data_IF_582116702668
#
_entry.id   IF_582116702668
#
_cell.length_a   1.000
_cell.length_b   1.000
_cell.length_c   1.000
_cell.angle_alpha   90.00
_cell.angle_beta   90.00
_cell.angle_gamma   90.00
#
_symmetry.space_group_name_H-M   'P 1'
#
loop_
_entity.id
_entity.type
_entity.pdbx_description
1 polymer ?
#
# COMPACT_ATOMS: atom_id res chain seq x y z
N UNK A 1 -14.27 -14.61 53.18
CA UNK A 1 -13.48 -15.16 51.89
C UNK A 1 -13.45 -14.22 50.70
N UNK A 2 -12.44 -13.13 50.52
CA UNK A 2 -11.82 -12.32 49.06
C UNK A 2 -11.98 -12.73 48.35
N UNK A 3 -12.41 -13.09 46.97
CA UNK A 3 -11.94 -13.35 45.82
C UNK A 3 -10.65 -12.10 45.53
N UNK A 4 -9.95 -13.00 44.39
CA UNK A 4 -8.93 -12.69 43.93
C UNK A 4 -9.46 -11.86 42.22
N UNK A 5 -9.36 -10.43 42.34
CA UNK A 5 -9.05 -9.45 41.49
C UNK A 5 -7.99 -9.93 40.59
N UNK A 6 -8.42 -10.14 39.43
CA UNK A 6 -7.66 -10.78 38.23
C UNK A 6 -6.92 -9.27 37.44
N UNK A 7 -5.39 -9.13 37.81
CA UNK A 7 -4.89 -7.91 37.03
C UNK A 7 -5.29 -7.61 35.40
N UNK A 8 -5.82 -7.15 35.37
CA UNK A 8 -6.29 -6.57 34.05
C UNK A 8 -4.68 -6.27 33.12
N UNK A 9 -4.45 -6.80 31.88
CA UNK A 9 -3.34 -6.80 31.45
C UNK A 9 -3.26 -5.50 30.74
N UNK A 10 -2.24 -4.21 30.63
CA UNK A 10 -2.42 -3.10 30.07
C UNK A 10 -2.19 -3.25 28.53
N UNK A 11 -3.55 -3.15 27.70
CA UNK A 11 -3.85 -3.21 26.02
C UNK A 11 -2.41 -2.13 25.86
N UNK A 12 -1.56 -3.11 25.45
CA UNK A 12 -0.65 -2.51 23.93
C UNK A 12 -1.13 -1.39 23.43
N UNK A 13 -0.10 -0.57 23.01
CA UNK A 13 -0.75 0.15 22.38
C UNK A 13 -0.81 -0.17 20.54
N UNK A 14 -2.14 -0.58 19.94
CA UNK A 14 -2.29 -0.46 18.69
C UNK A 14 -1.45 0.03 17.68
N UNK A 15 -0.41 -0.16 16.99
CA UNK A 15 0.27 0.18 16.13
C UNK A 15 -0.59 1.36 15.14
N UNK A 16 -0.22 2.57 14.64
CA UNK A 16 -1.24 3.30 14.52
C UNK A 16 -0.30 3.05 13.05
N UNK A 17 -1.15 3.73 11.85
CA UNK A 17 -0.65 3.74 10.17
C UNK A 17 -0.08 4.63 10.05
N UNK A 18 1.40 4.44 9.41
CA UNK A 18 1.97 5.56 9.02
C UNK A 18 1.98 6.36 7.79
N UNK A 19 1.26 7.62 7.76
CA UNK A 19 1.13 8.50 6.95
C UNK A 19 2.45 9.30 6.70
N UNK A 20 2.60 9.85 5.40
CA UNK A 20 3.64 10.14 4.67
C UNK A 20 3.50 11.49 3.87
N UNK A 21 3.50 13.06 4.66
CA UNK A 21 3.36 14.13 3.81
C UNK A 21 4.94 14.42 3.20
N UNK A 22 4.75 14.95 2.09
CA UNK A 22 5.63 15.04 1.14
C UNK A 22 5.15 17.14 0.49
N UNK A 23 6.39 17.31 0.35
CA UNK A 23 5.77 18.64 -0.06
C UNK A 23 5.68 18.63 -1.36
N UNK A 24 5.98 17.70 -2.44
CA UNK A 24 5.92 17.45 -3.88
C UNK A 24 4.25 17.01 -3.83
N UNK A 25 3.56 17.02 -2.63
CA UNK A 25 2.12 16.08 -3.06
C UNK A 25 0.96 17.64 -2.65
N UNK A 26 1.08 18.44 -2.70
CA UNK A 26 -0.12 18.61 -2.34
C UNK A 26 -0.93 18.95 -0.98
N UNK A 27 0.23 18.73 0.49
CA UNK A 27 -0.57 18.54 1.61
C UNK A 27 -1.26 17.21 1.91
N UNK A 28 -1.23 16.08 1.09
CA UNK A 28 -2.63 15.10 0.46
C UNK A 28 -1.96 13.98 1.38
N UNK A 29 -1.98 13.50 2.52
CA UNK A 29 -1.37 12.40 3.07
C UNK A 29 -1.36 10.85 2.43
N UNK A 30 0.00 10.16 2.23
CA UNK A 30 -0.02 9.43 1.41
C UNK A 30 0.55 8.16 2.52
N UNK A 31 0.33 6.68 2.17
CA UNK A 31 0.35 5.78 2.79
C UNK A 31 0.84 4.48 1.96
N UNK A 32 1.79 4.02 2.82
CA UNK A 32 2.57 3.08 2.08
C UNK A 32 1.61 1.47 2.28
N UNK A 33 1.21 1.10 1.27
CA UNK A 33 0.99 -0.75 1.36
C UNK A 33 1.96 -1.75 1.11
N UNK A 34 1.98 -3.01 1.26
CA UNK A 34 2.72 -3.94 0.62
C UNK A 34 1.51 -5.43 0.15
N UNK A 35 1.54 -5.91 -0.73
CA UNK A 35 1.47 -7.20 -0.82
C UNK A 35 2.25 -8.19 -1.67
N UNK A 36 2.28 -9.27 -1.19
CA UNK A 36 3.81 -10.02 -0.91
C UNK A 36 4.74 -9.67 -1.07
N UNK A 37 5.33 -9.54 -2.13
CA UNK A 37 6.78 -8.77 -2.80
C UNK A 37 6.63 -7.26 -3.65
N UNK A 38 5.58 -6.46 -3.26
CA UNK A 38 5.35 -5.37 -4.19
C UNK A 38 4.40 -4.15 -3.46
N UNK A 39 5.52 -3.17 -3.50
CA UNK A 39 5.45 -2.37 -2.52
C UNK A 39 4.23 -1.23 -3.13
N UNK A 40 3.49 -0.50 -2.77
CA UNK A 40 2.81 0.65 -3.66
C UNK A 40 2.85 1.33 -2.56
N UNK A 41 1.94 2.78 -3.17
CA UNK A 41 1.62 3.91 -2.31
C UNK A 41 0.27 4.63 -2.90
N UNK A 42 -0.20 5.07 -1.84
CA UNK A 42 -1.34 5.34 -1.31
C UNK A 42 -2.15 6.07 -1.41
N UNK A 43 -3.38 6.86 -1.55
CA UNK A 43 -4.13 8.76 -0.74
C UNK A 43 -4.94 8.11 -0.71
N UNK A 44 -5.80 8.94 0.44
CA UNK A 44 -6.98 8.63 0.31
C UNK A 44 -7.95 9.55 -0.61
N UNK A 45 -9.20 9.58 -0.94
CA UNK A 45 -10.16 10.36 -1.81
C UNK A 45 -11.23 10.56 -0.65
N UNK A 46 -10.74 12.42 -0.44
CA UNK A 46 -11.85 12.85 0.21
C UNK A 46 -12.58 14.41 -0.09
N UNK A 47 -12.84 14.14 -2.10
CA UNK A 47 -13.39 15.10 -2.51
C UNK A 47 -14.52 14.47 -2.65
N UNK A 48 -15.53 15.28 -2.08
CA UNK A 48 -17.17 15.41 -2.11
C UNK A 48 -17.99 14.12 -2.30
N UNK A 49 -17.16 12.82 -1.69
CA UNK A 49 -18.32 11.42 -1.90
C UNK A 49 -18.31 11.25 -0.32
N UNK A 50 -19.59 10.67 -0.44
CA UNK A 50 -20.23 10.05 0.68
C UNK A 50 -19.35 8.83 1.75
N UNK A 51 -17.93 8.51 0.82
CA UNK A 51 -17.39 7.58 1.26
C UNK A 51 -15.62 8.30 1.97
N UNK A 52 -15.70 8.99 3.14
CA UNK A 52 -14.65 9.63 3.77
C UNK A 52 -13.30 8.74 3.87
N UNK A 53 -13.51 7.08 3.69
CA UNK A 53 -12.68 6.34 3.90
C UNK A 53 -12.05 5.65 2.95
N UNK A 54 -12.24 6.11 1.60
CA UNK A 54 -12.29 5.36 0.68
C UNK A 54 -10.35 5.74 0.14
N UNK A 55 -9.64 4.97 -0.03
CA UNK A 55 -7.98 5.20 -0.60
C UNK A 55 -8.34 4.39 -1.84
N UNK A 56 -6.62 4.98 -2.74
CA UNK A 56 -6.40 4.86 -4.10
C UNK A 56 -4.82 4.64 -4.04
N UNK A 57 -4.84 3.62 -5.00
CA UNK A 57 -3.39 3.73 -5.39
C UNK A 57 -2.88 4.20 -6.12
N UNK A 58 -2.09 4.73 -6.04
CA UNK A 58 -1.14 6.26 -6.44
C UNK A 58 -0.39 5.34 -7.93
N UNK A 59 0.25 4.32 -6.87
CA UNK A 59 1.29 3.59 -8.05
C UNK A 59 1.53 2.26 -7.60
N UNK A 60 2.10 1.29 -8.51
CA UNK A 60 2.82 0.28 -7.53
C UNK A 60 4.46 1.20 -7.75
N UNK A 61 5.27 0.95 -6.48
CA UNK A 61 6.60 0.92 -6.34
C UNK A 61 7.78 0.08 -7.55
N UNK A 62 7.15 -1.44 -7.29
CA UNK A 62 8.44 -2.25 -8.17
C UNK A 62 7.39 -3.43 -8.62
N UNK A 63 8.12 -4.14 -9.25
CA UNK A 63 7.89 -5.33 -9.55
C UNK A 63 8.26 -6.54 -8.30
N UNK A 64 7.60 -7.28 -8.79
CA UNK A 64 8.37 -8.52 -7.22
C UNK A 64 9.23 -9.24 -7.99
N UNK A 65 10.47 -9.35 -7.10
CA UNK A 65 12.00 -9.91 -7.04
C UNK A 65 11.55 -11.34 -6.37
N UNK A 66 11.94 -12.34 -7.50
CA UNK A 66 11.73 -13.47 -6.68
C UNK A 66 13.23 -14.25 -6.75
N UNK A 67 14.19 -13.79 -7.09
CA UNK A 67 15.24 -13.93 -6.26
C UNK A 67 16.15 -13.93 -5.45
N UNK A 68 15.26 -12.77 -5.23
CA UNK A 68 15.71 -12.27 -3.86
C UNK A 68 14.33 -13.35 -2.08
N UNK A 69 15.96 -13.17 -1.00
CA UNK A 69 14.91 -13.79 -0.11
C UNK A 69 13.92 -13.09 0.35
N UNK A 70 12.43 -14.02 0.85
CA UNK A 70 11.30 -13.24 1.47
C UNK A 70 11.98 -12.63 2.32
N UNK A 71 12.61 -12.50 3.41
CA UNK A 71 13.23 -11.89 4.62
C UNK A 71 13.40 -10.17 3.89
N UNK A 72 14.63 -10.52 3.24
CA UNK A 72 15.45 -9.32 2.55
C UNK A 72 14.01 -8.08 1.93
N UNK A 73 12.96 -9.30 0.84
CA UNK A 73 12.36 -8.12 0.02
C UNK A 73 10.97 -8.20 0.79
N UNK A 74 10.76 -8.18 2.34
CA UNK A 74 9.64 -7.71 3.25
C UNK A 74 9.99 -6.15 3.79
N UNK A 75 11.23 -5.79 3.44
CA UNK A 75 11.67 -4.31 3.56
C UNK A 75 12.45 -3.58 2.42
N UNK A 76 12.87 -4.67 1.50
CA UNK A 76 13.42 -3.98 0.66
C UNK A 76 12.95 -4.69 -0.97
N UNK A 77 13.26 -3.39 -1.79
CA UNK A 77 12.32 -3.24 -2.66
C UNK A 77 13.35 -2.24 -4.21
N UNK A 78 13.34 -2.95 -5.13
CA UNK A 78 13.69 -2.18 -6.59
C UNK A 78 12.71 -1.36 -6.83
N UNK A 79 13.15 0.38 -6.41
CA UNK A 79 12.13 1.31 -7.04
C UNK A 79 12.16 1.15 -8.89
N UNK A 80 10.73 0.82 -8.98
CA UNK A 80 10.75 1.01 -10.35
C UNK A 80 9.27 0.99 -10.62
N UNK A 81 9.04 2.07 -10.67
CA UNK A 81 7.13 2.38 -10.01
C UNK A 81 6.75 2.56 -11.51
N UNK A 82 5.50 2.05 -11.19
CA UNK A 82 4.37 1.86 -12.88
C UNK A 82 3.87 3.07 -13.15
N UNK A 83 4.65 4.24 -13.23
CA UNK A 83 4.39 5.34 -13.05
C UNK A 83 5.77 6.60 -13.28
N UNK A 84 5.46 7.51 -14.45
CA UNK A 84 6.55 8.51 -14.17
C UNK A 84 7.00 9.23 -13.35
N UNK A 85 8.18 8.56 -13.31
CA UNK A 85 9.61 8.76 -11.69
C UNK A 85 10.50 9.93 -12.65
N UNK A 86 10.76 10.84 -11.90
CA UNK A 86 12.21 11.45 -11.81
C UNK A 86 13.75 11.07 -11.57
N UNK A 87 14.52 11.30 -11.99
CA UNK A 87 15.84 10.73 -11.40
C UNK A 87 15.42 11.55 -9.90
N UNK A 88 15.99 11.23 -9.00
CA UNK A 88 16.58 11.66 -7.50
C UNK A 88 17.16 12.63 -7.20
N UNK A 89 17.04 13.45 -7.00
CA UNK A 89 18.13 15.11 -7.12
C UNK A 89 17.81 15.56 -5.58
N UNK A 90 18.19 15.35 -4.58
CA UNK A 90 17.88 16.24 -3.18
C UNK A 90 17.99 17.48 -2.92
N UNK A 91 19.09 18.12 -4.17
CA UNK A 91 19.70 18.94 -3.89
C UNK A 91 18.47 20.01 -5.12
N UNK A 92 17.86 19.49 -5.59
CA UNK A 92 16.47 20.04 -6.55
C UNK A 92 15.37 20.69 -6.00
N UNK A 93 15.60 22.42 -5.67
CA UNK A 93 14.61 22.32 -5.09
C UNK A 93 13.13 23.32 -6.20
N UNK A 94 13.39 22.93 -7.24
CA UNK A 94 12.48 23.12 -8.14
C UNK A 94 11.94 22.47 -8.23
N UNK A 95 11.74 21.51 -8.50
CA UNK A 95 10.72 20.14 -8.22
C UNK A 95 9.51 20.15 -7.77
N UNK A 96 9.53 21.30 -7.04
CA UNK A 96 7.59 21.67 -6.23
C UNK A 96 6.66 21.36 -6.98
N UNK A 97 6.80 21.47 -8.91
CA UNK A 97 5.58 21.12 -9.56
C UNK A 97 5.95 20.22 -10.42
N UNK A 98 6.78 19.37 -10.18
CA UNK A 98 7.43 18.31 -11.02
C UNK A 98 6.06 17.24 -10.64
N UNK A 99 5.76 16.18 -11.90
CA UNK A 99 4.90 15.43 -11.41
C UNK A 99 5.58 14.50 -10.34
N UNK A 100 3.89 13.97 -9.71
CA UNK A 100 4.34 12.73 -8.74
C UNK A 100 5.28 11.76 -8.53
N UNK A 101 6.18 12.14 -8.40
CA UNK A 101 7.57 11.49 -8.47
C UNK A 101 7.57 10.42 -7.22
N UNK A 102 7.49 8.70 -7.23
CA UNK A 102 7.21 8.15 -6.38
C UNK A 102 8.73 8.27 -5.13
N UNK A 103 9.66 8.95 -5.87
CA UNK A 103 11.17 8.85 -4.94
C UNK A 103 11.12 9.91 -3.75
N UNK A 104 10.67 10.85 -5.01
CA UNK A 104 10.74 12.24 -3.88
C UNK A 104 10.06 12.11 -2.30
N UNK A 105 8.63 11.48 -3.21
CA UNK A 105 7.62 11.10 -1.96
C UNK A 105 8.05 10.57 -1.26
N UNK A 106 8.64 9.20 -1.26
CA UNK A 106 9.07 8.41 -0.15
C UNK A 106 10.23 9.06 0.74
N UNK A 107 11.24 9.74 -0.19
CA UNK A 107 12.59 10.40 0.69
C UNK A 107 12.61 11.61 1.43
N UNK A 108 11.47 12.41 0.20
CA UNK A 108 11.69 14.04 0.85
C UNK A 108 10.17 14.31 1.64
N UNK A 109 9.73 12.85 2.38
CA UNK A 109 8.87 12.72 3.11
C UNK A 109 9.30 13.74 4.76
N UNK A 110 8.02 14.61 5.23
CA UNK A 110 8.40 15.19 6.55
C UNK A 110 8.68 13.90 7.47
N UNK A 111 8.21 12.63 7.64
CA UNK A 111 8.21 11.46 8.42
C UNK A 111 9.09 10.86 7.25
N UNK A 112 10.31 10.17 7.57
CA UNK A 112 11.14 9.32 6.39
C UNK A 112 10.98 8.10 7.34
N UNK A 113 9.81 7.52 5.98
CA UNK A 113 9.69 5.88 5.79
C UNK A 113 10.36 4.88 5.14
N UNK A 114 11.36 5.52 4.25
CA UNK A 114 11.68 4.73 3.55
C UNK A 114 13.44 5.52 3.37
N UNK A 115 14.86 4.62 3.24
CA UNK A 115 15.93 5.25 2.50
C UNK A 115 16.79 4.23 1.79
N UNK A 116 17.98 5.23 0.87
CA UNK A 116 18.53 4.38 0.21
C UNK A 116 19.26 3.53 0.68
N UNK A 117 19.33 2.32 0.23
CA UNK A 117 20.82 1.71 0.71
C UNK A 117 22.07 2.31 -0.69
N UNK A 118 21.89 2.87 -1.54
CA UNK A 118 22.82 3.07 -1.95
C UNK A 118 23.04 2.12 -3.37
N UNK A 119 22.51 0.90 -3.31
CA UNK A 119 22.44 -0.33 -4.34
C UNK A 119 22.12 0.49 -5.85
N UNK A 120 22.45 0.05 -6.72
CA UNK A 120 21.78 0.21 -8.17
C UNK A 120 21.76 -0.88 -9.33
N UNK A 121 20.79 -0.78 -9.97
CA UNK A 121 20.75 -1.80 -10.96
C UNK A 121 19.90 -1.56 -12.18
N UNK A 122 20.47 -2.36 -13.36
CA UNK A 122 19.64 -2.01 -14.68
C UNK A 122 18.35 -2.67 -15.02
N UNK A 123 16.87 -1.68 -14.77
CA UNK A 123 15.96 -3.11 -15.72
C UNK A 123 14.89 -2.10 -16.51
N UNK A 124 14.40 -3.06 -17.13
CA UNK A 124 13.30 -2.54 -17.76
C UNK A 124 12.24 -1.46 -17.30
N UNK A 125 12.11 -0.38 -17.81
CA UNK A 125 10.96 0.39 -17.23
C UNK A 125 9.37 0.37 -17.29
N UNK A 126 8.74 -0.05 -16.07
CA UNK A 126 7.63 -0.34 -15.35
C UNK A 126 6.41 0.94 -15.72
N UNK A 127 7.26 2.12 -16.28
CA UNK A 127 5.91 3.15 -16.59
C UNK A 127 5.52 2.62 -18.23
N UNK A 128 4.49 2.60 -18.57
CA UNK A 128 3.66 2.32 -20.10
C UNK A 128 3.84 3.31 -20.94
N UNK A 129 4.64 4.60 -20.19
CA UNK A 129 5.63 5.70 -21.39
C UNK A 129 6.69 5.70 -21.69
N UNK A 130 7.47 4.81 -20.86
CA UNK A 130 8.98 4.31 -21.05
C UNK A 130 9.11 2.68 -21.55
N UNK A 131 8.18 2.40 -22.40
CA UNK A 131 8.42 0.64 -22.21
C UNK A 131 9.86 0.67 -23.52
N UNK A 132 10.35 -0.01 -23.24
CA UNK A 132 11.38 -0.84 -23.90
C UNK A 132 12.55 -0.18 -23.36
N UNK A 133 12.61 0.75 -22.27
CA UNK A 133 13.98 1.46 -21.97
C UNK A 133 14.58 0.93 -20.87
N UNK A 134 15.84 0.81 -20.59
CA UNK A 134 16.54 0.56 -19.47
C UNK A 134 16.33 1.50 -18.63
N UNK A 135 16.31 1.58 -17.03
CA UNK A 135 16.23 2.59 -16.28
C UNK A 135 17.35 2.09 -15.28
N UNK A 136 17.84 2.96 -14.46
CA UNK A 136 18.59 2.44 -13.52
C UNK A 136 17.32 2.72 -11.99
N UNK A 137 17.41 1.78 -11.53
CA UNK A 137 16.55 1.01 -10.38
C UNK A 137 17.23 1.55 -8.76
N UNK A 138 17.04 2.26 -7.85
CA UNK A 138 17.33 2.10 -6.36
C UNK A 138 17.40 1.34 -5.79
N UNK A 139 17.78 0.33 -5.14
CA UNK A 139 17.20 -0.19 -4.17
C UNK A 139 17.07 0.71 -2.32
N UNK A 140 15.50 0.16 -2.09
CA UNK A 140 14.89 1.20 -1.15
C UNK A 140 14.52 0.13 -0.42
N UNK A 141 14.72 0.92 1.06
CA UNK A 141 14.99 0.25 2.60
C UNK A 141 13.65 0.91 2.82
N UNK A 142 12.63 0.37 3.51
CA UNK A 142 11.32 0.64 4.35
C UNK A 142 11.80 0.15 5.98
N UNK A 143 11.96 1.75 6.66
CA UNK A 143 12.61 1.01 7.58
C UNK A 143 11.11 1.43 8.38
N UNK A 144 9.75 1.66 8.01
CA UNK A 144 8.36 1.15 8.85
C UNK A 144 8.32 0.15 9.15
N UNK A 145 7.62 -0.24 10.29
CA UNK A 145 7.64 -1.53 10.85
C UNK A 145 6.28 -1.91 10.22
N UNK A 146 6.04 -3.32 9.62
CA UNK A 146 4.85 -4.02 9.37
C UNK A 146 3.51 -3.13 9.55
N UNK A 147 3.46 -3.29 11.05
CA UNK A 147 2.34 -2.65 11.73
C UNK A 147 1.92 -1.23 11.72
N UNK A 148 3.08 -0.64 10.61
CA UNK A 148 2.38 0.97 10.36
C UNK A 148 2.03 0.81 8.61
N UNK A 149 2.14 -0.08 8.20
CA UNK A 149 1.63 -0.37 6.70
C UNK A 149 -0.13 -0.02 6.64
N UNK A 150 -0.63 0.44 5.45
CA UNK A 150 -1.99 0.32 5.32
C UNK A 150 -2.05 -0.71 5.07
N UNK A 151 -3.19 -1.38 5.44
CA UNK A 151 -3.57 -2.44 4.76
C UNK A 151 -5.03 -3.01 4.23
N UNK A 152 -4.99 -3.77 2.90
CA UNK A 152 -6.64 -3.82 2.40
C UNK A 152 -7.58 -5.09 3.41
N UNK A 153 -8.63 -5.53 2.77
CA UNK A 153 -9.26 -6.62 3.52
C UNK A 153 -9.09 -7.56 2.37
N UNK A 154 -8.94 -8.67 2.11
CA UNK A 154 -8.92 -9.65 1.40
C UNK A 154 -9.94 -9.94 0.63
N UNK A 155 -11.07 -9.57 1.58
CA UNK A 155 -13.02 -10.25 1.10
C UNK A 155 -13.46 -9.16 0.52
N UNK A 156 -13.38 -8.13 1.23
CA UNK A 156 -14.42 -6.78 0.87
C UNK A 156 -13.52 -5.87 0.30
N UNK A 157 -12.08 -5.78 0.41
CA UNK A 157 -11.25 -4.91 -0.26
C UNK A 157 -11.45 -3.40 0.39
N UNK A 158 -12.22 -3.49 1.46
CA UNK A 158 -11.92 -2.45 2.27
C UNK A 158 -10.34 -1.81 2.78
N UNK A 159 -9.99 -0.81 2.73
CA UNK A 159 -8.74 -0.64 3.16
C UNK A 159 -9.30 -0.12 4.96
N UNK A 160 -8.10 0.03 6.14
CA UNK A 160 -8.17 -0.14 7.56
C UNK A 160 -8.47 1.30 7.64
N UNK A 161 -8.07 2.36 6.41
CA UNK A 161 -8.40 3.75 6.68
C UNK A 161 -10.06 4.06 6.82
N UNK A 162 -10.89 2.28 6.85
CA UNK A 162 -12.18 2.84 6.77
C UNK A 162 -12.68 2.30 8.09
N UNK A 163 -12.46 3.25 8.93
CA UNK A 163 -12.98 2.97 10.04
C UNK A 163 -12.56 4.13 11.43
N UNK A 164 -12.95 3.68 12.62
CA UNK A 164 -12.52 4.69 13.66
C UNK A 164 -11.33 4.22 14.03
N UNK A 165 -10.80 5.12 14.10
CA UNK A 165 -9.45 5.68 14.64
C UNK A 165 -8.86 4.21 15.56
N UNK A 166 -8.05 3.63 14.85
CA UNK A 166 -7.31 2.37 15.75
C UNK A 166 -7.61 1.23 15.44
N UNK A 167 -8.52 0.31 14.61
CA UNK A 167 -8.66 -0.66 14.54
C UNK A 167 -7.54 -1.48 13.48
N UNK A 168 -6.77 -2.05 13.76
CA UNK A 168 -6.21 -2.95 12.49
C UNK A 168 -6.54 -4.27 12.34
N UNK A 169 -6.70 -4.38 10.76
CA UNK A 169 -7.15 -5.72 10.01
C UNK A 169 -6.68 -6.79 10.88
N UNK A 170 -6.95 -8.05 11.12
CA UNK A 170 -6.29 -9.16 12.00
C UNK A 170 -5.59 -10.06 10.36
N UNK A 171 -4.32 -10.30 10.93
CA UNK A 171 -3.48 -11.41 10.08
C UNK A 171 -3.90 -12.10 9.66
N UNK A 172 -4.42 -12.68 7.91
CA UNK A 172 -4.18 -14.55 8.16
C UNK A 172 -3.36 -15.20 7.46
N UNK A 173 -2.06 -14.57 7.56
CA UNK A 173 -0.97 -14.93 6.82
C UNK A 173 -0.32 -14.73 5.29
N UNK A 174 0.46 -14.59 5.07
CA UNK A 174 1.18 -14.18 3.71
C UNK A 174 0.77 -12.94 2.94
N UNK A 175 0.73 -11.66 3.96
CA UNK A 175 0.34 -10.41 3.60
C UNK A 175 -1.33 -10.36 3.43
N UNK A 176 -1.93 -11.29 3.54
CA UNK A 176 -3.25 -11.22 3.83
C UNK A 176 -4.25 -10.76 5.01
N UNK A 177 -4.78 -10.13 4.97
CA UNK A 177 -5.32 -9.19 6.39
C UNK A 177 -7.32 -9.42 6.27
N UNK A 178 -7.69 -9.46 6.70
CA UNK A 178 -9.55 -8.99 7.19
C UNK A 178 -9.88 -8.39 8.32
N UNK A 179 -11.15 -7.26 7.85
CA UNK A 179 -11.56 -6.62 8.53
C UNK A 179 -12.45 -7.45 9.36
N UNK A 180 -12.58 -6.91 10.70
CA UNK A 180 -13.60 -7.51 11.53
C UNK A 180 -15.09 -8.01 11.54
N UNK A 181 -15.38 -7.22 10.28
CA UNK A 181 -16.60 -7.50 9.53
C UNK A 181 -16.97 -8.55 8.47
N UNK A 182 -15.62 -8.93 7.95
CA UNK A 182 -15.00 -9.99 7.41
C UNK A 182 -15.27 -11.07 8.22
N UNK A 183 -14.46 -11.20 9.46
CA UNK A 183 -13.96 -12.15 10.67
C UNK A 183 -15.50 -12.77 11.16
N UNK A 184 -15.78 -11.61 11.58
CA UNK A 184 -17.36 -12.12 12.19
C UNK A 184 -17.99 -12.72 11.32
N UNK A 185 -18.32 -12.67 9.92
CA UNK A 185 -19.03 -13.23 9.12
C UNK A 185 -18.64 -14.51 8.29
N UNK A 186 -17.62 -15.14 8.99
CA UNK A 186 -17.04 -15.90 8.40
C UNK A 186 -16.37 -16.46 7.53
N UNK A 187 -16.04 -17.66 6.63
CA UNK A 187 -14.99 -17.65 5.42
C UNK A 187 -16.14 -17.79 4.30
N UNK A 188 -16.96 -18.38 4.66
CA UNK A 188 -17.82 -18.87 3.37
C UNK A 188 -18.71 -17.86 3.05
N UNK A 189 -19.30 -16.61 4.05
CA UNK A 189 -19.83 -15.44 3.42
C UNK A 189 -18.99 -14.02 3.15
N UNK A 190 -18.04 -14.20 3.55
CA UNK A 190 -16.72 -13.74 3.34
C UNK A 190 -16.09 -13.96 1.71
N UNK A 191 -16.37 -15.09 1.70
CA UNK A 191 -15.82 -15.59 0.02
C UNK A 191 -16.97 -15.08 -1.19
N UNK A 192 -17.83 -15.24 -0.68
CA UNK A 192 -19.19 -15.05 -1.64
C UNK A 192 -19.32 -13.52 -1.63
N UNK A 193 -19.32 -12.43 -0.55
CA UNK A 193 -18.67 -11.38 -0.61
C UNK A 193 -17.56 -10.88 -2.19
N UNK A 194 -16.44 -11.72 -1.89
CA UNK A 194 -15.49 -11.55 -2.95
C UNK A 194 -15.76 -12.15 -4.39
N UNK A 195 -16.58 -13.09 -4.58
CA UNK A 195 -17.20 -13.15 -5.97
C UNK A 195 -18.36 -12.22 -6.23
N UNK A 196 -19.00 -11.78 -5.48
CA UNK A 196 -19.80 -10.76 -5.48
C UNK A 196 -19.60 -9.63 -5.94
N UNK A 197 -18.11 -9.07 -5.70
CA UNK A 197 -17.26 -7.73 -6.33
C UNK A 197 -17.28 -7.52 -7.20
N UNK A 198 -16.69 -8.92 -7.96
CA UNK A 198 -16.61 -8.20 -9.42
C UNK A 198 -17.44 -8.90 -10.57
N UNK A 199 -18.54 -9.77 -10.44
CA UNK A 199 -19.41 -10.61 -10.73
C UNK A 199 -21.08 -10.20 -11.20
N UNK A 200 -21.18 -9.68 -10.36
CA UNK A 200 -22.85 -9.17 -10.25
C UNK A 200 -23.80 -7.98 -10.07
N UNK A 201 -22.46 -6.92 -10.22
CA UNK A 201 -22.86 -5.73 -10.64
C UNK A 201 -22.46 -4.60 -11.18
N UNK A 202 -22.45 -5.52 -12.66
CA UNK A 202 -22.42 -4.57 -13.68
C UNK A 202 -23.72 -3.69 -13.94
N UNK A 203 -23.68 -2.87 -13.31
CA UNK A 203 -25.28 -2.62 -12.92
C UNK A 203 -24.50 -0.74 -13.35
N UNK A 204 -25.25 -0.20 -14.47
CA UNK A 204 -25.83 0.90 -15.58
C UNK A 204 -24.20 1.35 -15.52
N UNK A 205 -23.74 1.83 -17.03
CA UNK A 205 -23.60 3.11 -17.77
C UNK A 205 -23.28 4.69 -16.71
N UNK A 206 -22.33 3.93 -15.74
CA UNK A 206 -21.41 5.26 -15.18
C UNK A 206 -20.17 5.25 -14.23
N UNK A 207 -19.36 5.05 -15.33
CA UNK A 207 -17.80 5.51 -15.21
C UNK A 207 -17.16 5.08 -14.03
N UNK A 208 -18.00 4.41 -13.09
CA UNK A 208 -17.19 3.78 -11.83
C UNK A 208 -15.96 3.33 -11.95
N UNK A 209 -15.31 3.45 -12.13
CA UNK A 209 -13.60 2.75 -12.52
C UNK A 209 -13.36 1.66 -10.94
N UNK A 210 -13.50 0.60 -11.32
CA UNK A 210 -12.75 -0.36 -10.45
C UNK A 210 -12.64 -0.52 -9.71
N UNK A 211 -12.69 -0.46 -8.58
CA UNK A 211 -11.89 -0.52 -7.01
C UNK A 211 -10.67 -1.06 -7.53
N UNK A 212 -9.62 -0.05 -6.63
CA UNK A 212 -8.35 -0.64 -6.63
C UNK A 212 -7.94 -1.45 -5.59
N UNK A 213 -7.43 -2.80 -6.05
CA UNK A 213 -7.65 -4.33 -5.89
C UNK A 213 -5.80 -4.27 -5.56
N UNK A 214 -5.00 -4.43 -4.11
CA UNK A 214 -3.94 -5.19 -4.24
C UNK A 214 -3.85 -6.74 -4.53
N UNK A 215 -5.13 -7.17 -4.68
CA UNK A 215 -5.16 -8.34 -4.73
C UNK A 215 -6.01 -8.92 -6.51
N UNK A 216 -5.23 -7.78 -7.52
CA UNK A 216 -5.59 -8.32 -8.66
C UNK A 216 -5.38 -9.56 -9.18
N UNK A 217 -6.13 -10.70 -10.12
CA UNK A 217 -5.54 -11.73 -10.56
C UNK A 217 -4.13 -11.15 -11.95
N UNK A 218 -4.05 -10.61 -12.27
CA UNK A 218 -2.76 -10.17 -13.26
C UNK A 218 -1.73 -9.62 -12.05
N UNK A 219 -1.76 -9.39 -10.93
CA UNK A 219 -0.98 -9.68 -9.76
C UNK A 219 -1.01 -10.73 -9.28
N UNK A 220 -1.83 -11.46 -9.69
CA UNK A 220 -1.69 -13.43 -8.59
C UNK A 220 -1.07 -14.11 -9.69
N UNK A 221 -1.15 -13.71 -10.88
CA UNK A 221 -0.57 -14.97 -11.84
C UNK A 221 0.38 -14.54 -12.42
N UNK A 222 0.98 -13.49 -11.97
CA UNK A 222 2.70 -12.86 -12.09
C UNK A 222 3.55 -14.34 -11.45
N UNK A 223 3.30 -15.67 -11.31
CA UNK A 223 3.61 -16.32 -10.81
C UNK A 223 3.76 -17.67 -11.52
N UNK A 224 4.40 -17.29 -12.71
CA UNK A 224 4.53 -18.54 -13.62
C UNK A 224 6.02 -18.24 -14.33
#
# INVERSE_FOLDING_TARGET
>A
MSQPTTPTSPSSPQAEIIQLCSRHFTSIPLSLSRFKRQWFLTFPRTYGLPDPDSQRIVCALNSPDYSTSSEHARNHFWLNPSCRSQRYNPSDITTKHSAVSPIHLLLDSDYPVARLTGRIRSEPSNDPHDEGKQIACYEVEVITSEDGLLRQCYYCLSWEAAGKSNTRFCPGGNDIYWCSSCEASGWVLSTIRKLRLPDILTWSDGDEKPRDNLYSPTRLTSTG
#
